data_IF_355765888887
#
_entry.id   IF_355765888887
#
_cell.length_a   1.000
_cell.length_b   1.000
_cell.length_c   1.000
_cell.angle_alpha   90.00
_cell.angle_beta   90.00
_cell.angle_gamma   90.00
#
_symmetry.space_group_name_H-M   'P 1'
#
loop_
_entity.id
_entity.type
_entity.pdbx_description
1 polymer ?
#
# COMPACT_ATOMS: atom_id res chain seq x y z
N UNK A 1 -21.32 12.71 20.70
CA UNK A 1 -20.76 11.43 19.40
C UNK A 1 -19.60 11.52 19.42
N UNK A 2 -19.26 10.00 20.20
CA UNK A 2 -18.00 9.84 20.31
C UNK A 2 -18.39 8.44 19.04
N UNK A 3 -16.64 8.25 18.83
CA UNK A 3 -16.57 6.88 17.54
C UNK A 3 -17.24 5.56 17.70
N UNK A 4 -17.68 5.08 19.49
CA UNK A 4 -17.68 4.34 19.86
C UNK A 4 -19.60 4.20 19.46
N UNK A 5 -20.06 4.96 19.21
CA UNK A 5 -21.50 5.03 19.18
C UNK A 5 -21.75 4.66 17.47
N UNK A 6 -21.02 4.76 16.46
CA UNK A 6 -21.13 4.31 15.33
C UNK A 6 -20.46 2.39 14.82
N UNK A 7 -20.17 2.21 16.02
CA UNK A 7 -20.03 0.61 15.75
C UNK A 7 -21.45 -0.18 15.93
N UNK A 8 -21.68 -0.70 14.79
CA UNK A 8 -23.08 -1.60 15.63
C UNK A 8 -22.79 -2.58 16.11
N UNK A 9 -23.62 -3.13 16.92
CA UNK A 9 -23.57 -4.59 17.86
C UNK A 9 -23.03 -5.69 17.35
N UNK A 10 -21.88 -6.08 17.46
CA UNK A 10 -20.83 -6.94 16.54
C UNK A 10 -22.09 -7.99 17.03
N UNK A 11 -22.52 -8.46 16.27
CA UNK A 11 -23.50 -10.00 16.09
C UNK A 11 -22.56 -11.06 16.43
N UNK A 12 -22.87 -11.60 17.64
CA UNK A 12 -21.97 -13.09 17.90
C UNK A 12 -22.10 -14.04 17.51
N UNK A 13 -23.26 -14.13 16.01
CA UNK A 13 -23.54 -15.03 15.11
C UNK A 13 -22.46 -15.08 13.85
N UNK A 14 -21.63 -14.56 13.66
CA UNK A 14 -20.93 -14.38 12.48
C UNK A 14 -20.01 -15.15 12.35
N UNK A 15 -20.15 -16.13 11.58
CA UNK A 15 -19.33 -17.28 11.28
C UNK A 15 -18.10 -16.56 10.87
N UNK A 16 -16.78 -16.82 11.69
CA UNK A 16 -15.84 -16.44 11.56
C UNK A 16 -15.55 -16.68 9.70
N UNK A 17 -14.99 -15.53 9.23
CA UNK A 17 -14.90 -15.98 7.19
C UNK A 17 -13.45 -16.78 7.13
N UNK A 18 -13.95 -17.59 6.46
CA UNK A 18 -12.67 -18.76 6.29
C UNK A 18 -11.38 -18.14 5.99
N UNK A 19 -10.56 -18.72 6.64
CA UNK A 19 -9.15 -18.51 6.67
C UNK A 19 -8.39 -18.25 5.34
N UNK A 20 -7.66 -17.01 5.46
CA UNK A 20 -7.36 -16.45 4.24
C UNK A 20 -5.96 -17.46 4.02
N UNK A 21 -5.63 -18.26 3.08
CA UNK A 21 -5.09 -18.98 2.56
C UNK A 21 -4.13 -18.45 1.64
N UNK A 22 -2.86 -18.05 2.30
CA UNK A 22 -1.90 -17.08 1.47
C UNK A 22 -1.29 -18.34 0.36
N UNK A 23 -2.08 -18.28 -0.76
CA UNK A 23 -1.26 -19.12 -1.87
C UNK A 23 0.09 -18.38 -1.86
N UNK A 24 1.12 -18.94 -2.06
CA UNK A 24 2.71 -18.73 -2.40
C UNK A 24 2.76 -18.89 -3.70
N UNK A 25 2.19 -17.38 -3.83
CA UNK A 25 2.81 -17.02 -5.48
C UNK A 25 3.93 -17.70 -5.77
N UNK A 26 3.87 -17.92 -6.82
CA UNK A 26 5.50 -18.02 -7.43
C UNK A 26 6.10 -16.63 -7.46
N UNK A 27 7.17 -16.78 -6.64
CA UNK A 27 7.86 -15.55 -6.27
C UNK A 27 8.59 -14.96 -7.60
N UNK A 28 7.36 -13.95 -8.11
CA UNK A 28 7.90 -12.99 -9.02
C UNK A 28 8.94 -12.04 -8.17
N UNK A 29 10.13 -12.57 -8.44
CA UNK A 29 11.24 -11.48 -7.92
C UNK A 29 10.81 -10.22 -8.11
N UNK A 30 10.42 -9.51 -7.69
CA UNK A 30 10.38 -8.11 -7.37
C UNK A 30 12.05 -7.84 -7.16
N UNK A 31 13.11 -7.42 -8.12
CA UNK A 31 14.64 -6.96 -7.97
C UNK A 31 14.11 -5.75 -6.76
N UNK A 32 14.93 -5.52 -5.62
CA UNK A 32 14.56 -4.02 -4.97
C UNK A 32 15.51 -3.28 -5.81
N UNK A 33 14.44 -2.11 -6.42
CA UNK A 33 15.17 -1.45 -7.03
C UNK A 33 16.51 -0.93 -6.44
N UNK A 34 17.49 -0.84 -6.14
CA UNK A 34 18.54 -0.23 -5.96
C UNK A 34 18.70 1.31 -6.60
N UNK A 35 18.70 2.15 -5.87
CA UNK A 35 18.06 3.54 -6.14
C UNK A 35 19.55 4.22 -6.95
N UNK A 36 19.56 3.89 -8.04
CA UNK A 36 19.95 5.43 -8.97
C UNK A 36 18.75 5.76 -9.39
N UNK A 37 17.89 6.71 -8.85
CA UNK A 37 17.06 7.39 -9.16
C UNK A 37 16.77 6.78 -10.67
N UNK A 38 15.37 6.58 -11.07
CA UNK A 38 15.22 6.40 -12.77
C UNK A 38 15.16 7.56 -12.94
N UNK A 39 16.22 7.81 -14.57
CA UNK A 39 16.62 9.33 -14.61
C UNK A 39 14.71 9.61 -15.33
N UNK A 40 14.01 8.83 -15.46
CA UNK A 40 12.90 9.22 -16.29
C UNK A 40 11.51 9.35 -15.29
N UNK A 41 11.67 9.38 -14.37
CA UNK A 41 10.04 9.41 -13.72
C UNK A 41 9.53 10.56 -14.41
N UNK A 42 7.96 10.52 -14.73
CA UNK A 42 7.32 11.18 -15.19
C UNK A 42 6.21 11.82 -14.02
N UNK A 43 6.14 12.86 -13.86
CA UNK A 43 5.33 13.65 -13.24
C UNK A 43 6.00 13.84 -11.59
N UNK A 44 7.23 14.07 -11.86
CA UNK A 44 8.30 13.79 -10.10
C UNK A 44 7.84 15.95 -9.28
N UNK A 45 7.28 15.23 -7.98
CA UNK A 45 7.17 15.74 -7.69
C UNK A 45 7.86 16.17 -6.38
N UNK A 46 8.97 16.26 -6.33
CA UNK A 46 9.64 16.15 -5.18
C UNK A 46 10.14 14.71 -4.16
N UNK A 47 8.95 14.13 -3.77
CA UNK A 47 8.99 12.90 -3.03
C UNK A 47 8.92 11.30 -4.13
N UNK A 48 8.72 11.65 -5.33
CA UNK A 48 8.40 10.46 -6.52
C UNK A 48 7.63 10.79 -7.34
N UNK A 49 8.00 10.05 -8.07
CA UNK A 49 6.93 10.08 -9.71
C UNK A 49 6.55 8.86 -10.39
N UNK A 50 5.86 8.78 -11.27
CA UNK A 50 5.69 7.73 -11.99
C UNK A 50 6.52 7.23 -13.01
N UNK A 51 6.88 5.76 -13.39
CA UNK A 51 7.61 4.78 -14.22
C UNK A 51 7.22 5.38 -15.55
N UNK A 52 7.79 5.48 -16.52
CA UNK A 52 7.88 5.62 -18.05
C UNK A 52 6.77 4.55 -18.95
N UNK A 53 6.08 4.27 -17.98
CA UNK A 53 4.91 3.12 -18.42
C UNK A 53 4.03 3.50 -17.56
N UNK A 54 3.76 4.47 -16.83
CA UNK A 54 2.70 4.61 -15.70
C UNK A 54 2.16 3.91 -15.00
N UNK A 55 3.03 2.69 -15.02
CA UNK A 55 1.90 1.00 -14.23
C UNK A 55 2.54 1.71 -12.51
N UNK A 56 3.23 2.11 -12.23
CA UNK A 56 4.34 1.73 -10.86
C UNK A 56 4.63 3.55 -10.47
N UNK A 57 4.14 3.93 -9.40
CA UNK A 57 4.64 5.13 -8.75
C UNK A 57 5.57 4.90 -7.36
N UNK A 58 7.50 5.57 -7.79
CA UNK A 58 8.39 5.38 -6.93
C UNK A 58 8.01 6.22 -5.78
N UNK A 59 8.21 5.77 -4.47
CA UNK A 59 7.88 7.04 -3.61
C UNK A 59 9.38 6.82 -3.03
N UNK A 60 10.34 7.90 -3.15
CA UNK A 60 11.65 8.34 -2.43
C UNK A 60 11.75 8.64 -1.43
N UNK A 61 11.63 7.69 0.02
CA UNK A 61 11.37 8.03 0.87
C UNK A 61 12.72 8.64 1.57
N UNK A 62 13.26 8.85 2.48
CA UNK A 62 14.73 9.29 2.98
C UNK A 62 14.23 9.56 4.56
N UNK A 63 15.29 8.58 4.98
CA UNK A 63 15.06 8.60 6.50
C UNK A 63 14.47 9.34 7.53
N UNK A 64 15.14 10.78 7.57
CA UNK A 64 14.52 11.75 7.74
C UNK A 64 13.45 12.66 7.18
N UNK A 65 13.26 12.52 5.95
CA UNK A 65 11.87 13.40 5.33
C UNK A 65 11.08 12.37 4.83
N UNK A 66 10.22 12.37 5.17
CA UNK A 66 8.61 11.59 5.44
C UNK A 66 7.93 12.78 4.35
N UNK A 67 6.53 12.09 3.62
CA UNK A 67 5.92 13.13 2.77
C UNK A 67 4.65 14.02 3.92
N UNK A 68 4.82 15.22 3.73
CA UNK A 68 3.88 15.77 4.21
C UNK A 68 2.31 15.32 4.52
N UNK A 69 2.08 14.13 4.10
CA UNK A 69 1.00 13.36 4.68
C UNK A 69 1.21 12.07 4.26
N UNK A 70 0.63 11.30 4.97
CA UNK A 70 0.67 9.80 4.85
C UNK A 70 0.48 9.19 2.76
N UNK A 71 1.50 8.64 2.82
CA UNK A 71 0.81 8.06 0.98
C UNK A 71 0.79 6.52 1.65
N UNK A 72 -0.06 6.24 0.77
CA UNK A 72 -0.96 5.00 0.57
C UNK A 72 -0.86 4.29 -0.46
N UNK A 73 -0.98 2.92 -0.33
CA UNK A 73 -1.39 1.98 -1.63
C UNK A 73 -2.25 1.12 -0.93
N UNK A 74 -3.60 0.93 -1.93
CA UNK A 74 -4.75 0.04 -1.61
C UNK A 74 -3.97 -1.16 -2.83
N UNK A 75 -4.39 -2.33 -2.03
CA UNK A 75 -3.92 -3.65 -2.18
C UNK A 75 -5.38 -4.29 -1.94
N UNK A 76 -5.98 -4.62 -3.02
CA UNK A 76 -7.52 -5.02 -3.06
C UNK A 76 -7.58 -6.29 -4.15
N UNK A 77 -8.37 -6.99 -3.57
CA UNK A 77 -8.75 -8.67 -4.60
C UNK A 77 -10.05 -8.87 -4.34
N UNK A 78 -10.76 -9.38 -4.59
CA UNK A 78 -11.89 -10.03 -4.21
C UNK A 78 -12.50 -10.70 -3.05
N UNK A 79 -11.07 -11.15 -2.32
CA UNK A 79 -11.34 -12.25 -1.36
C UNK A 79 -10.66 -11.23 -0.03
N UNK A 80 -9.54 -10.32 -0.37
CA UNK A 80 -9.02 -9.55 0.81
C UNK A 80 -8.29 -8.18 0.47
N UNK A 81 -8.25 -7.45 0.56
CA UNK A 81 -7.16 -6.06 1.06
C UNK A 81 -6.84 -5.54 2.23
N UNK A 82 -5.88 -4.77 2.03
CA UNK A 82 -5.31 -3.79 3.12
C UNK A 82 -4.99 -2.51 2.51
N UNK A 83 -4.51 -1.56 3.58
CA UNK A 83 -3.75 -0.54 3.11
C UNK A 83 -2.49 -0.57 3.81
N UNK A 84 -1.35 0.09 2.89
CA UNK A 84 -0.07 -0.26 3.06
C UNK A 84 0.69 1.35 3.12
N UNK A 85 0.64 1.82 4.20
CA UNK A 85 1.38 3.65 4.35
C UNK A 85 2.57 3.09 3.78
N UNK A 86 3.68 4.21 3.67
CA UNK A 86 4.80 4.46 3.36
C UNK A 86 5.70 4.09 4.47
N UNK A 87 5.15 4.19 5.48
CA UNK A 87 6.07 3.94 7.20
C UNK A 87 6.36 2.29 7.07
N UNK A 88 5.27 1.49 6.44
CA UNK A 88 4.76 0.34 6.86
C UNK A 88 3.64 -0.26 7.95
#
# INVERSE_FOLDING_TARGET
>A
DTLISQMLPVEDDLELPDVFLHQTLIEKSYPPTISNQPEDLIFFNGWGGFTPNGKEYLICLKANNLPPQPWINVLANPNFGFLLSESG
#
